data_IF_964747206862
#
_entry.id   IF_964747206862
#
_cell.length_a   1.000
_cell.length_b   1.000
_cell.length_c   1.000
_cell.angle_alpha   90.00
_cell.angle_beta   90.00
_cell.angle_gamma   90.00
#
_symmetry.space_group_name_H-M   'P 1'
#
loop_
_entity.id
_entity.type
_entity.pdbx_description
1 polymer ?
#
# COMPACT_ATOMS: atom_id res chain seq x y z
N UNK A 1 -10.44 -30.22 -15.56
CA UNK A 1 -11.21 -31.46 -16.25
C UNK A 1 -12.71 -30.99 -15.42
N UNK A 2 -13.26 -29.47 -14.84
CA UNK A 2 -13.93 -29.52 -14.67
C UNK A 2 -14.99 -27.91 -14.98
N UNK A 3 -15.70 -28.24 -15.99
CA UNK A 3 -16.37 -26.86 -17.19
C UNK A 3 -16.97 -26.22 -16.03
N UNK A 4 -17.39 -26.75 -15.05
CA UNK A 4 -18.42 -26.49 -13.65
C UNK A 4 -17.85 -24.68 -12.83
N UNK A 5 -16.48 -25.94 -12.41
CA UNK A 5 -15.77 -25.49 -11.28
C UNK A 5 -14.31 -24.49 -11.97
N UNK A 6 -14.27 -24.49 -12.82
CA UNK A 6 -12.47 -24.22 -13.08
C UNK A 6 -12.84 -22.68 -12.62
N UNK A 7 -13.47 -21.96 -11.92
CA UNK A 7 -13.15 -20.45 -11.42
C UNK A 7 -12.68 -20.46 -9.89
N UNK A 8 -13.24 -21.71 -9.60
CA UNK A 8 -12.56 -22.31 -8.36
C UNK A 8 -11.38 -22.52 -8.58
N UNK A 9 -10.62 -23.26 -9.54
CA UNK A 9 -9.54 -23.59 -9.39
C UNK A 9 -8.56 -22.85 -10.11
N UNK A 10 -9.46 -21.44 -10.64
CA UNK A 10 -8.43 -20.49 -10.97
C UNK A 10 -8.24 -19.80 -9.43
N UNK A 11 -9.36 -19.45 -8.59
CA UNK A 11 -8.97 -18.52 -7.76
C UNK A 11 -7.92 -19.45 -6.68
N UNK A 12 -8.41 -20.55 -6.40
CA UNK A 12 -7.13 -21.76 -5.28
C UNK A 12 -5.47 -21.14 -5.82
N UNK A 13 -5.70 -21.19 -7.70
CA UNK A 13 -4.32 -21.02 -8.29
C UNK A 13 -3.75 -19.20 -7.88
N UNK A 14 -5.01 -18.66 -8.19
CA UNK A 14 -4.44 -17.21 -7.69
C UNK A 14 -3.18 -16.88 -6.14
N UNK A 15 -3.84 -18.08 -5.25
CA UNK A 15 -3.80 -17.60 -4.04
C UNK A 15 -2.17 -17.82 -3.94
N UNK A 16 -1.24 -18.81 -4.11
CA UNK A 16 0.38 -18.56 -3.66
C UNK A 16 0.57 -17.08 -5.10
N UNK A 17 0.03 -17.08 -5.59
CA UNK A 17 0.43 -15.81 -6.81
C UNK A 17 0.40 -14.41 -6.12
N UNK A 18 -0.76 -14.49 -5.29
CA UNK A 18 -0.97 -13.59 -4.96
C UNK A 18 -0.26 -13.35 -3.64
N UNK A 19 0.04 -14.18 -2.96
CA UNK A 19 1.65 -14.01 -1.61
C UNK A 19 2.71 -13.75 -2.21
N UNK A 20 3.30 -14.47 -3.54
CA UNK A 20 4.32 -14.34 -3.87
C UNK A 20 4.16 -12.81 -4.63
N UNK A 21 3.71 -12.09 -5.20
CA UNK A 21 3.27 -10.93 -5.87
C UNK A 21 3.32 -9.89 -4.16
N UNK A 22 2.99 -9.99 -3.51
CA UNK A 22 2.69 -9.06 -2.00
C UNK A 22 4.18 -9.52 -1.15
N UNK A 23 4.78 -10.40 -0.85
CA UNK A 23 5.61 -10.93 -0.08
C UNK A 23 7.24 -11.17 -1.05
N UNK A 24 6.69 -11.61 -1.66
CA UNK A 24 8.68 -12.49 -2.07
C UNK A 24 8.46 -11.27 -3.45
N UNK A 25 7.85 -11.10 -4.28
CA UNK A 25 8.63 -10.59 -5.56
C UNK A 25 9.17 -8.80 -4.69
N UNK A 26 8.72 -8.49 -3.83
CA UNK A 26 9.67 -6.81 -3.49
C UNK A 26 10.86 -7.44 -2.76
N UNK A 27 11.69 -8.82 -2.19
CA UNK A 27 12.62 -8.88 -1.88
C UNK A 27 13.37 -9.92 -2.47
N UNK A 28 12.99 -10.74 -3.69
CA UNK A 28 13.59 -11.37 -4.51
C UNK A 28 13.56 -10.72 -6.04
N UNK A 29 12.94 -10.21 -6.48
CA UNK A 29 12.52 -9.75 -7.82
C UNK A 29 13.44 -8.34 -8.02
N UNK A 30 13.05 -7.27 -7.28
CA UNK A 30 13.13 -6.11 -6.97
C UNK A 30 14.64 -5.89 -7.05
N UNK A 31 15.49 -6.51 -6.28
CA UNK A 31 17.10 -6.77 -6.60
C UNK A 31 17.73 -6.91 -7.51
N UNK A 32 17.00 -7.82 -8.61
CA UNK A 32 17.40 -8.30 -9.35
C UNK A 32 17.52 -6.87 -10.58
N UNK A 33 16.60 -5.95 -10.59
CA UNK A 33 16.50 -4.85 -11.26
C UNK A 33 17.08 -3.26 -11.34
N UNK A 34 17.11 -3.01 -9.51
CA UNK A 34 17.69 -2.47 -8.95
C UNK A 34 18.68 -2.17 -7.82
N UNK A 35 19.55 -1.49 -7.65
CA UNK A 35 20.63 -1.43 -7.05
C UNK A 35 20.58 -1.33 -5.71
N UNK A 36 20.20 -2.32 -4.77
CA UNK A 36 19.92 -1.88 -3.61
C UNK A 36 21.27 -1.78 -2.32
N UNK A 37 21.68 -1.34 -1.86
CA UNK A 37 23.11 -0.94 -1.21
C UNK A 37 22.32 -1.04 0.68
N UNK A 38 23.62 -0.96 1.14
CA UNK A 38 23.42 -0.39 3.06
C UNK A 38 23.44 0.88 2.68
N UNK A 39 22.15 0.95 3.73
CA UNK A 39 22.37 3.07 4.19
C UNK A 39 23.62 3.12 4.47
N UNK A 40 24.25 4.31 3.55
CA UNK A 40 25.34 5.36 3.54
C UNK A 40 25.07 6.57 4.93
N UNK A 41 24.14 6.96 4.81
CA UNK A 41 23.87 8.12 5.86
C UNK A 41 23.85 7.18 6.93
N UNK A 42 25.09 6.57 8.12
CA UNK A 42 24.66 5.84 9.69
C UNK A 42 24.05 6.69 10.53
N UNK A 43 24.07 8.03 10.43
CA UNK A 43 23.41 8.99 11.65
C UNK A 43 22.09 8.55 10.98
N UNK A 44 21.31 8.67 9.88
CA UNK A 44 20.41 8.48 9.69
C UNK A 44 19.29 7.11 9.76
N UNK A 45 20.66 5.97 9.42
CA UNK A 45 20.28 4.51 9.73
C UNK A 45 19.65 4.44 11.30
N UNK A 46 20.92 5.28 12.15
CA UNK A 46 20.78 4.95 13.64
C UNK A 46 19.55 5.36 14.02
N UNK A 47 19.20 6.92 13.29
CA UNK A 47 17.63 7.70 13.69
C UNK A 47 16.43 6.07 13.48
N UNK A 48 16.70 5.95 12.02
CA UNK A 48 15.50 4.89 12.01
C UNK A 48 15.38 4.11 12.65
N UNK A 49 17.01 3.18 13.48
CA UNK A 49 16.48 2.02 13.98
C UNK A 49 15.97 2.28 15.47
N UNK A 50 16.32 3.72 16.16
CA UNK A 50 15.71 4.47 17.51
C UNK A 50 14.23 4.03 17.31
N UNK A 51 13.73 4.43 16.18
CA UNK A 51 12.32 4.09 15.51
C UNK A 51 12.10 3.01 15.90
N UNK A 52 12.85 2.31 14.80
CA UNK A 52 11.93 0.77 14.66
C UNK A 52 12.03 0.23 16.47
N UNK A 53 12.76 0.80 17.02
CA UNK A 53 12.55 -0.16 18.24
C UNK A 53 11.82 0.45 19.21
N UNK A 54 11.41 1.61 18.92
CA UNK A 54 10.26 2.24 19.59
C UNK A 54 8.77 1.69 18.95
N UNK A 55 8.99 1.40 17.71
CA UNK A 55 7.34 0.40 17.18
C UNK A 55 7.44 -1.10 17.21
N UNK A 56 8.86 -1.76 18.09
CA UNK A 56 8.70 -2.90 18.29
C UNK A 56 8.99 -3.69 17.02
N UNK A 57 9.59 -3.40 16.00
CA UNK A 57 9.58 -3.66 14.86
C UNK A 57 11.46 -3.96 14.65
N UNK A 58 12.13 -4.36 16.00
CA UNK A 58 13.48 -4.65 16.03
C UNK A 58 14.14 -5.51 14.46
N UNK A 59 15.37 -5.49 14.33
CA UNK A 59 16.47 -6.79 13.72
C UNK A 59 15.92 -5.96 11.71
N UNK A 60 15.28 -5.09 11.73
CA UNK A 60 14.93 -4.87 10.63
C UNK A 60 15.90 -3.94 9.52
N UNK A 61 17.00 -4.91 8.43
CA UNK A 61 17.95 -4.47 7.39
C UNK A 61 17.53 -2.67 6.42
N UNK A 62 17.95 -1.59 6.93
CA UNK A 62 17.43 -0.72 6.05
C UNK A 62 18.33 -1.04 5.00
N UNK A 63 17.85 -0.43 3.63
CA UNK A 63 18.61 -0.25 2.55
C UNK A 63 17.83 1.05 1.72
N UNK A 64 19.55 1.73 0.77
CA UNK A 64 19.11 2.36 -0.55
C UNK A 64 18.81 2.12 -1.26
N UNK A 65 17.99 2.80 -2.54
CA UNK A 65 18.04 2.59 -4.06
C UNK A 65 17.97 3.61 -4.93
N UNK A 66 18.97 3.30 -5.30
CA UNK A 66 19.36 4.41 -6.65
C UNK A 66 17.83 4.21 -7.72
N UNK A 67 17.27 4.97 -7.07
CA UNK A 67 15.98 5.16 -8.36
C UNK A 67 16.22 6.51 -9.26
N UNK A 68 16.81 7.66 -8.71
CA UNK A 68 17.01 9.02 -9.53
C UNK A 68 17.05 8.50 -10.73
N UNK A 69 17.77 7.42 -10.94
CA UNK A 69 18.45 7.25 -12.52
C UNK A 69 17.28 7.11 -13.59
N UNK A 70 15.87 6.61 -12.62
CA UNK A 70 14.81 6.10 -13.25
C UNK A 70 13.36 6.98 -13.14
N UNK A 71 13.54 7.81 -12.03
CA UNK A 71 12.04 8.69 -11.69
C UNK A 71 13.20 9.68 -10.64
N UNK A 72 11.91 11.24 -10.89
CA UNK A 72 12.24 11.88 -9.71
C UNK A 72 10.86 11.72 -8.43
N UNK A 73 10.32 10.51 -8.71
CA UNK A 73 9.18 10.35 -7.63
C UNK A 73 9.91 10.20 -6.34
N UNK A 74 9.48 10.28 -5.28
CA UNK A 74 9.90 9.82 -3.99
C UNK A 74 8.62 8.39 -3.36
N UNK A 75 9.53 7.66 -2.84
CA UNK A 75 9.16 6.92 -2.34
C UNK A 75 9.65 6.28 -1.24
N UNK A 76 9.21 5.72 -0.38
CA UNK A 76 9.59 4.25 0.56
C UNK A 76 8.65 3.38 0.94
N UNK A 77 9.11 2.36 1.48
CA UNK A 77 8.29 1.18 2.22
C UNK A 77 8.82 0.00 2.58
N UNK A 78 7.99 -0.59 3.64
CA UNK A 78 8.73 -2.07 4.60
C UNK A 78 7.98 -3.41 3.68
N UNK A 79 9.38 -3.77 3.64
CA UNK A 79 8.36 -5.30 3.16
C UNK A 79 9.14 -6.56 4.18
N UNK A 80 9.01 -7.74 4.18
CA UNK A 80 9.67 -8.74 4.43
C UNK A 80 8.33 -9.71 6.08
N UNK A 81 8.75 -10.91 6.39
CA UNK A 81 7.72 -10.96 7.17
C UNK A 81 8.67 -11.26 8.45
N UNK A 82 8.89 -11.09 10.02
CA UNK A 82 9.51 -11.13 10.98
C UNK A 82 10.79 -11.25 11.11
N UNK A 83 11.82 -11.72 10.90
CA UNK A 83 12.78 -11.32 11.06
C UNK A 83 13.74 -10.98 9.52
N UNK A 84 13.05 -11.40 8.40
CA UNK A 84 13.25 -10.95 7.51
C UNK A 84 12.97 -9.70 6.79
N UNK A 85 12.49 -8.44 7.88
CA UNK A 85 11.83 -7.23 7.51
C UNK A 85 12.81 -6.15 6.53
N UNK A 86 12.50 -5.85 5.86
CA UNK A 86 13.35 -4.69 5.02
C UNK A 86 12.69 -3.12 5.10
N UNK A 87 13.46 -2.23 5.28
CA UNK A 87 12.95 -1.10 5.21
C UNK A 87 13.74 -0.34 3.96
N UNK A 88 13.28 -0.06 2.86
CA UNK A 88 13.94 0.40 1.96
C UNK A 88 13.26 1.66 1.40
N UNK A 89 14.54 2.38 1.40
CA UNK A 89 14.26 4.05 0.74
C UNK A 89 14.95 4.67 -0.50
N UNK A 90 14.07 4.87 -1.26
CA UNK A 90 14.76 5.51 -2.08
C UNK A 90 15.70 6.85 -2.42
N UNK A 91 16.93 6.40 -2.51
CA UNK A 91 17.58 8.18 -2.92
C UNK A 91 17.21 9.38 -3.33
N UNK A 92 15.99 9.61 -4.04
CA UNK A 92 15.35 10.86 -4.25
C UNK A 92 14.37 10.83 -3.21
N UNK A 93 13.71 10.30 -2.46
CA UNK A 93 13.12 10.39 -1.21
C UNK A 93 14.34 11.03 -0.59
N UNK A 94 15.61 10.48 0.11
CA UNK A 94 16.68 10.86 1.30
C UNK A 94 17.05 12.13 0.62
N UNK A 95 17.03 12.16 -0.86
CA UNK A 95 17.63 13.84 -0.99
C UNK A 95 16.58 14.58 -0.99
N UNK A 96 15.35 14.51 -0.91
CA UNK A 96 14.23 15.10 -1.26
C UNK A 96 13.65 15.71 -0.01
N UNK A 97 13.85 14.89 1.21
CA UNK A 97 13.06 15.06 2.35
C UNK A 97 13.92 15.64 3.18
N UNK A 98 14.02 16.58 4.32
CA UNK A 98 14.73 16.46 6.00
C UNK A 98 15.11 15.45 6.79
N UNK A 99 15.25 15.14 7.79
CA UNK A 99 15.54 13.84 8.30
C UNK A 99 14.38 13.53 9.04
N UNK A 100 13.46 14.78 10.12
CA UNK A 100 12.23 14.93 10.35
C UNK A 100 11.06 14.19 10.00
N UNK A 101 11.01 14.91 8.31
CA UNK A 101 10.23 14.60 7.58
C UNK A 101 10.59 12.83 7.17
N UNK A 102 11.73 12.16 6.99
CA UNK A 102 11.75 11.02 6.39
C UNK A 102 11.38 10.27 7.66
N UNK A 103 11.47 10.86 9.16
CA UNK A 103 10.82 9.78 9.96
C UNK A 103 9.96 9.51 9.82
N UNK A 104 8.75 10.65 10.04
CA UNK A 104 7.57 10.61 9.66
C UNK A 104 7.12 9.80 8.48
N UNK A 105 7.75 9.73 8.00
CA UNK A 105 7.48 8.96 6.10
C UNK A 105 7.87 7.17 7.20
N UNK A 106 9.02 7.23 7.46
CA UNK A 106 9.25 6.21 8.11
C UNK A 106 8.27 5.49 8.77
N UNK A 107 7.50 5.93 10.29
CA UNK A 107 6.86 5.75 11.00
C UNK A 107 5.45 5.63 10.50
N UNK A 108 4.94 6.35 9.40
CA UNK A 108 3.96 6.19 8.49
C UNK A 108 4.28 4.27 7.69
N UNK A 109 5.17 4.26 7.39
CA UNK A 109 5.30 2.77 6.45
C UNK A 109 6.08 1.48 7.53
N UNK A 110 6.09 1.94 8.95
CA UNK A 110 5.75 1.43 10.25
C UNK A 110 4.70 0.21 10.34
N UNK A 111 3.64 1.62 10.16
CA UNK A 111 2.44 1.48 10.74
C UNK A 111 1.79 0.23 9.95
N UNK A 112 1.80 0.11 8.30
CA UNK A 112 1.42 -0.26 7.69
C UNK A 112 1.87 -2.27 7.88
N UNK A 113 2.82 -2.42 8.38
CA UNK A 113 3.63 -3.37 9.30
C UNK A 113 3.30 -3.97 10.78
N UNK A 114 3.27 -3.14 11.06
CA UNK A 114 2.85 -3.16 12.88
C UNK A 114 1.41 -3.24 12.72
N UNK A 115 0.35 -2.91 11.63
CA UNK A 115 -1.14 -2.71 11.70
C UNK A 115 -1.75 -3.81 10.95
N UNK A 116 -0.46 -4.88 10.30
CA UNK A 116 -0.78 -5.96 9.73
C UNK A 116 -1.27 -5.35 8.25
N UNK A 117 -1.62 -4.25 7.69
CA UNK A 117 -2.31 -3.96 6.78
C UNK A 117 -2.13 -5.07 5.15
N UNK A 118 -0.84 -5.54 5.12
CA UNK A 118 -0.52 -6.39 4.08
C UNK A 118 -1.58 -7.11 3.96
N UNK A 119 -2.16 -7.93 5.21
CA UNK A 119 -2.85 -9.27 5.24
C UNK A 119 -4.51 -9.08 5.29
N UNK A 120 -4.80 -7.74 5.35
CA UNK A 120 -6.05 -7.40 4.63
C UNK A 120 -6.33 -7.15 3.87
N UNK A 121 -4.74 -6.51 2.81
CA UNK A 121 -4.69 -6.27 1.26
C UNK A 121 -4.08 -7.57 0.29
N UNK A 122 -4.14 -8.74 0.67
CA UNK A 122 -4.23 -9.39 0.95
C UNK A 122 -5.29 -10.67 0.43
N UNK A 123 -6.32 -10.28 1.32
CA UNK A 123 -7.56 -11.44 1.92
C UNK A 123 -8.14 -10.23 1.10
N UNK A 124 -8.48 -8.89 1.05
CA UNK A 124 -9.30 -8.33 0.21
C UNK A 124 -9.30 -8.12 -1.35
N UNK A 125 -8.06 -8.65 -2.13
CA UNK A 125 -7.28 -9.09 -3.49
C UNK A 125 -8.15 -10.20 -3.46
N UNK A 126 -7.95 -11.23 -2.66
CA UNK A 126 -8.07 -12.72 -3.16
C UNK A 126 -9.89 -13.08 -3.11
N UNK A 127 -10.64 -11.78 -2.13
CA UNK A 127 -12.25 -12.21 -2.10
C UNK A 127 -12.69 -11.27 -3.57
N UNK A 128 -11.44 -10.08 -3.85
CA UNK A 128 -12.57 -9.49 -5.25
C UNK A 128 -11.69 -10.58 -6.56
N UNK A 129 -10.55 -11.42 -6.60
CA UNK A 129 -10.38 -12.30 -7.65
C UNK A 129 -11.33 -12.82 -7.27
N UNK A 130 -12.16 -14.20 -6.12
CA UNK A 130 -13.08 -14.49 -6.39
C UNK A 130 -14.34 -13.99 -6.77
N UNK A 131 -14.80 -12.67 -6.44
CA UNK A 131 -16.10 -12.16 -6.95
C UNK A 131 -15.77 -11.86 -8.77
N UNK A 132 -15.00 -11.53 -9.13
CA UNK A 132 -14.62 -11.20 -10.36
C UNK A 132 -15.01 -12.91 -10.91
N UNK A 133 -14.31 -13.48 -10.56
CA UNK A 133 -14.21 -15.32 -11.61
C UNK A 133 -15.88 -15.60 -11.36
N UNK A 134 -16.56 -15.08 -9.93
CA UNK A 134 -17.42 -15.69 -10.29
C UNK A 134 -18.62 -15.27 -11.05
N UNK A 135 -18.59 -13.52 -11.28
CA UNK A 135 -19.48 -12.82 -11.86
C UNK A 135 -18.78 -13.26 -13.55
N UNK A 136 -17.36 -13.49 -14.00
CA UNK A 136 -17.45 -14.21 -15.20
C UNK A 136 -17.69 -15.26 -15.86
N UNK A 137 -17.77 -16.07 -14.66
CA UNK A 137 -18.39 -17.98 -14.54
C UNK A 137 -19.74 -17.83 -14.51
N UNK A 138 -20.95 -17.03 -13.94
CA UNK A 138 -22.36 -16.61 -14.60
C UNK A 138 -22.34 -16.26 -15.36
N UNK A 139 -22.25 -14.83 -15.64
CA UNK A 139 -22.48 -14.09 -16.56
C UNK A 139 -22.24 -14.53 -17.96
N UNK A 140 -21.01 -15.09 -18.17
CA UNK A 140 -20.31 -15.91 -19.17
C UNK A 140 -21.08 -17.48 -19.30
N UNK A 141 -21.71 -18.04 -18.60
CA UNK A 141 -22.90 -18.89 -19.15
C UNK A 141 -24.15 -18.67 -19.19
N UNK A 142 -24.69 -17.21 -18.80
CA UNK A 142 -26.19 -16.59 -19.66
C UNK A 142 -25.49 -16.65 -20.92
N UNK A 143 -24.73 -15.60 -21.41
CA UNK A 143 -24.15 -15.39 -22.38
C UNK A 143 -24.13 -16.68 -23.59
N UNK A 144 -23.72 -17.49 -23.09
CA UNK A 144 -23.20 -18.59 -24.08
C UNK A 144 -24.56 -19.56 -24.07
N UNK A 145 -25.72 -19.45 -22.81
CA UNK A 145 -26.80 -19.95 -23.44
C UNK A 145 -27.59 -19.17 -24.22
N UNK A 146 -27.97 -17.73 -24.04
CA UNK A 146 -28.09 -17.12 -24.66
C UNK A 146 -27.75 -17.01 -26.63
N UNK A 147 -26.54 -16.86 -26.49
CA UNK A 147 -25.74 -16.69 -27.79
C UNK A 147 -25.78 -17.95 -28.59
N UNK A 148 -25.52 -19.18 -28.10
CA UNK A 148 -25.09 -20.41 -28.60
C UNK A 148 -23.48 -20.42 -29.25
N UNK A 149 -22.45 -19.51 -28.69
CA UNK A 149 -21.30 -19.82 -28.22
C UNK A 149 -20.30 -20.26 -27.01
N UNK A 150 -20.33 -21.13 -27.53
CA UNK A 150 -19.08 -21.81 -25.90
C UNK A 150 -18.18 -21.09 -25.70
N UNK A 151 -18.20 -20.88 -24.44
CA UNK A 151 -17.20 -20.05 -23.15
C UNK A 151 -15.90 -20.58 -23.91
N UNK A 152 -15.37 -21.51 -24.42
CA UNK A 152 -13.91 -21.80 -24.85
C UNK A 152 -13.89 -21.37 -25.92
N UNK A 153 -14.93 -20.59 -27.25
CA UNK A 153 -14.36 -20.09 -27.75
C UNK A 153 -13.67 -18.69 -27.74
N UNK A 154 -12.81 -18.35 -28.94
CA UNK A 154 -12.12 -16.84 -28.58
C UNK A 154 -13.63 -15.53 -28.72
N UNK A 155 -14.30 -16.10 -29.55
CA UNK A 155 -15.11 -14.92 -29.94
C UNK A 155 -15.88 -14.20 -28.15
N UNK A 156 -15.96 -15.12 -27.36
CA UNK A 156 -16.26 -14.73 -25.77
C UNK A 156 -15.37 -14.14 -25.25
N UNK A 157 -13.95 -13.25 -25.87
CA UNK A 157 -13.12 -12.57 -24.97
C UNK A 157 -13.64 -11.29 -25.01
N UNK A 158 -14.08 -10.35 -25.88
CA UNK A 158 -14.78 -9.18 -25.29
C UNK A 158 -15.63 -9.14 -24.28
N UNK A 159 -16.77 -10.34 -24.27
CA UNK A 159 -17.78 -10.27 -23.08
C UNK A 159 -17.00 -10.80 -21.75
N UNK A 160 -16.02 -11.23 -21.78
CA UNK A 160 -15.06 -11.59 -20.68
C UNK A 160 -14.57 -10.42 -20.24
N UNK A 161 -14.04 -9.30 -20.97
CA UNK A 161 -13.42 -7.77 -20.42
C UNK A 161 -14.54 -6.98 -20.62
N UNK A 162 -15.97 -6.91 -20.66
CA UNK A 162 -17.03 -6.38 -20.78
C UNK A 162 -17.40 -6.67 -18.97
N UNK A 163 -17.13 -7.87 -18.85
CA UNK A 163 -18.07 -8.70 -17.12
C UNK A 163 -16.80 -8.11 -16.90
N UNK A 164 -15.73 -7.88 -17.01
CA UNK A 164 -14.44 -8.23 -15.84
C UNK A 164 -14.55 -6.42 -15.45
N UNK A 165 -14.94 -5.64 -16.85
CA UNK A 165 -14.93 -4.08 -16.75
C UNK A 165 -15.94 -3.81 -15.47
N UNK A 166 -17.08 -4.36 -15.78
CA UNK A 166 -17.98 -3.58 -15.20
C UNK A 166 -18.66 -4.54 -13.77
N UNK A 167 -17.40 -5.34 -13.42
CA UNK A 167 -17.71 -5.61 -12.24
C UNK A 167 -16.78 -4.96 -11.22
N UNK A 168 -14.95 -4.77 -11.74
CA UNK A 168 -14.25 -3.72 -11.38
C UNK A 168 -14.78 -2.34 -10.54
N UNK A 169 -15.60 -2.03 -12.01
CA UNK A 169 -16.49 -0.75 -11.44
C UNK A 169 -17.41 -0.71 -9.93
N UNK A 170 -17.49 -2.03 -9.37
CA UNK A 170 -18.44 -2.36 -8.51
C UNK A 170 -16.96 -2.47 -7.26
N UNK A 171 -15.96 -2.85 -7.68
CA UNK A 171 -15.26 -3.63 -6.61
C UNK A 171 -13.77 -2.38 -6.33
N UNK A 172 -13.82 -1.65 -7.36
CA UNK A 172 -13.01 -0.68 -7.29
C UNK A 172 -12.70 0.01 -6.19
N UNK A 173 -14.26 0.52 -5.36
CA UNK A 173 -14.13 2.15 -4.81
C UNK A 173 -14.49 1.44 -3.40
N UNK A 174 -14.73 0.07 -3.09
CA UNK A 174 -14.25 -0.60 -1.86
C UNK A 174 -13.06 -1.00 -1.31
N UNK A 175 -12.49 -1.39 -2.68
CA UNK A 175 -10.52 -1.68 -2.35
C UNK A 175 -10.07 0.07 -2.17
N UNK A 176 -10.43 0.99 -2.76
CA UNK A 176 -9.87 2.32 -2.35
C UNK A 176 -10.04 2.90 -1.38
N UNK A 177 -11.35 2.11 -1.40
CA UNK A 177 -11.96 3.29 0.54
C UNK A 177 -11.35 2.07 1.21
N UNK A 178 -10.86 0.83 1.24
CA UNK A 178 -9.96 0.14 1.96
C UNK A 178 -8.83 0.79 2.52
N UNK A 179 -7.68 1.08 1.26
CA UNK A 179 -6.53 1.45 0.72
C UNK A 179 -6.58 2.49 2.10
N UNK A 180 -7.50 3.90 1.24
CA UNK A 180 -7.62 5.23 2.29
C UNK A 180 -7.86 4.59 3.82
N UNK A 181 -8.60 4.30 4.40
CA UNK A 181 -8.64 3.74 5.52
C UNK A 181 -7.48 3.32 6.38
N UNK A 182 -6.32 2.36 5.69
CA UNK A 182 -5.56 1.81 5.83
C UNK A 182 -4.32 3.06 5.77
N UNK A 183 -4.14 4.40 5.04
CA UNK A 183 -3.66 5.31 4.92
C UNK A 183 -4.22 5.91 6.35
N UNK A 184 -5.12 6.42 6.62
CA UNK A 184 -5.52 6.91 7.76
C UNK A 184 -4.97 6.27 8.97
N UNK A 185 -4.83 5.03 9.38
CA UNK A 185 -4.59 4.31 10.01
C UNK A 185 -3.00 4.29 10.50
N UNK A 186 -2.53 4.52 9.41
CA UNK A 186 -1.19 4.82 9.39
C UNK A 186 -0.48 6.34 9.36
N UNK A 187 -1.24 7.25 8.94
CA UNK A 187 -0.93 9.07 9.19
C UNK A 187 -1.28 8.94 10.89
N UNK A 188 -1.88 8.75 11.17
CA UNK A 188 -2.04 8.91 12.95
C UNK A 188 -1.28 8.16 13.76
N UNK A 189 -0.77 6.65 12.94
CA UNK A 189 0.44 5.84 14.19
C UNK A 189 1.49 6.48 13.96
N UNK A 190 1.60 7.33 12.40
CA UNK A 190 2.70 8.14 12.43
C UNK A 190 2.88 9.24 13.11
N UNK A 191 2.02 10.14 13.26
CA UNK A 191 1.84 10.86 13.84
C UNK A 191 2.09 10.73 15.48
N UNK A 192 1.40 9.98 16.05
CA UNK A 192 1.37 9.44 17.24
C UNK A 192 2.55 9.01 17.65
N UNK A 193 3.56 8.24 16.95
CA UNK A 193 5.52 7.70 17.27
C UNK A 193 5.84 8.59 17.04
N UNK A 194 5.71 9.77 16.26
CA UNK A 194 7.08 10.95 15.92
C UNK A 194 6.78 11.80 16.68
N UNK A 195 5.39 12.49 17.10
CA UNK A 195 4.94 13.51 17.68
C UNK A 195 5.55 15.15 17.20
N UNK A 196 5.07 15.24 15.38
CA UNK A 196 6.01 16.39 14.79
C UNK A 196 4.84 16.24 13.41
N UNK A 197 4.22 17.25 13.74
CA UNK A 197 2.87 17.40 12.98
C UNK A 197 3.12 18.70 11.61
N UNK A 198 4.39 19.57 11.45
CA UNK A 198 5.14 20.11 10.83
C UNK A 198 5.70 18.98 9.87
N UNK A 199 6.71 18.27 10.51
CA UNK A 199 7.14 17.13 9.85
C UNK A 199 6.25 16.40 8.69
N UNK A 200 5.13 15.95 9.34
CA UNK A 200 4.26 15.27 8.72
C UNK A 200 3.61 16.16 7.22
N UNK A 201 2.97 17.81 7.52
CA UNK A 201 2.44 18.49 6.73
C UNK A 201 3.83 18.76 6.03
N UNK A 202 4.94 18.76 5.82
CA UNK A 202 6.07 18.89 5.14
C UNK A 202 6.49 17.88 4.26
N UNK A 203 6.43 16.56 5.05
CA UNK A 203 6.28 15.32 3.44
C UNK A 203 4.74 15.43 2.86
N UNK A 204 4.40 15.94 3.20
CA UNK A 204 2.95 15.36 2.34
C UNK A 204 2.70 16.50 1.08
N UNK A 205 2.78 18.05 1.58
CA UNK A 205 3.51 18.92 0.48
C UNK A 205 4.94 18.88 -0.37
N UNK A 206 5.80 18.24 -0.04
CA UNK A 206 6.54 17.42 -1.39
C UNK A 206 6.58 16.50 -1.67
N UNK A 207 6.21 15.62 -1.36
CA UNK A 207 5.36 14.50 -1.99
C UNK A 207 4.52 14.40 -2.80
N UNK A 208 3.62 15.50 -2.47
CA UNK A 208 2.58 15.85 -3.70
C UNK A 208 3.41 16.59 -5.29
N UNK A 209 3.96 17.64 -4.50
CA UNK A 209 5.12 18.40 -5.63
C UNK A 209 5.91 17.51 -6.59
N UNK A 210 6.36 16.50 -5.86
CA UNK A 210 7.38 15.48 -6.68
C UNK A 210 6.35 14.23 -7.64
N UNK A 211 5.56 13.88 -6.77
CA UNK A 211 4.43 12.54 -7.28
C UNK A 211 3.36 13.37 -8.78
N UNK A 212 3.73 14.65 -8.79
CA UNK A 212 2.30 15.76 -9.52
C UNK A 212 0.76 15.34 -9.09
N UNK A 213 0.56 15.04 -7.92
CA UNK A 213 -0.28 14.36 -7.74
C UNK A 213 -1.55 15.74 -7.86
N UNK A 214 -2.80 15.54 -7.40
CA UNK A 214 -3.51 16.87 -7.84
C UNK A 214 -4.23 17.01 -6.16
N UNK A 215 -3.85 18.35 -5.19
CA UNK A 215 -4.63 17.77 -4.19
C UNK A 215 -5.46 17.88 -3.44
N UNK A 216 -7.04 17.69 -4.59
CA UNK A 216 -8.22 17.96 -3.80
C UNK A 216 -9.32 17.37 -4.92
N UNK A 217 -9.08 15.63 -5.38
CA UNK A 217 -9.79 15.14 -7.00
C UNK A 217 -11.17 15.16 -6.10
N UNK A 218 -11.91 15.16 -6.99
CA UNK A 218 -13.54 14.88 -6.71
C UNK A 218 -13.27 13.41 -6.08
N UNK A 219 -14.93 13.86 -5.73
CA UNK A 219 -15.31 12.86 -5.02
C UNK A 219 -15.36 11.31 -6.22
N UNK A 220 -15.63 11.59 -7.29
CA UNK A 220 -15.74 10.67 -8.01
C UNK A 220 -14.31 9.74 -8.72
N UNK A 221 -13.18 10.83 -8.68
CA UNK A 221 -12.29 10.32 -8.52
C UNK A 221 -11.35 9.72 -7.83
N UNK A 222 -12.14 10.07 -6.56
CA UNK A 222 -11.53 9.49 -4.98
C UNK A 222 -12.22 8.11 -5.10
N UNK A 223 -13.25 7.75 -5.56
CA UNK A 223 -13.87 6.61 -5.41
C UNK A 223 -13.69 5.65 -6.40
N UNK A 224 -13.15 5.76 -7.59
CA UNK A 224 -12.83 4.58 -8.59
C UNK A 224 -10.90 4.82 -8.42
N UNK A 225 -10.38 5.77 -8.38
CA UNK A 225 -8.81 5.78 -8.53
C UNK A 225 -7.98 6.42 -7.37
N UNK A 226 -8.59 6.84 -6.10
CA UNK A 226 -7.85 7.64 -5.12
C UNK A 226 -7.64 6.42 -4.05
N UNK A 227 -6.48 5.88 -4.17
CA UNK A 227 -6.04 4.71 -2.99
C UNK A 227 -5.26 5.63 -1.61
N UNK A 228 -5.14 6.77 -2.20
CA UNK A 228 -4.69 7.62 -0.73
C UNK A 228 -5.73 8.52 -0.28
N UNK A 229 -6.06 8.89 0.75
CA UNK A 229 -6.74 10.26 1.15
C UNK A 229 -6.00 11.30 0.44
N UNK A 230 -6.96 12.74 0.51
CA UNK A 230 -6.61 13.82 -0.64
C UNK A 230 -5.15 14.51 0.12
N UNK A 231 -4.38 15.09 -0.46
CA UNK A 231 -3.39 15.61 0.45
C UNK A 231 -3.75 16.81 1.39
N UNK A 232 -4.86 17.50 0.95
CA UNK A 232 -5.26 18.48 1.65
C UNK A 232 -6.05 18.17 2.98
N UNK A 233 -7.29 17.13 2.73
CA UNK A 233 -7.71 15.96 4.19
C UNK A 233 -6.22 15.64 5.15
N UNK A 234 -4.95 14.92 4.43
CA UNK A 234 -3.95 14.59 5.40
C UNK A 234 -3.64 15.87 5.98
N UNK A 235 -3.14 16.95 5.47
CA UNK A 235 -2.95 18.27 6.05
C UNK A 235 -3.49 18.99 6.93
N UNK A 236 -5.02 18.89 6.71
CA UNK A 236 -6.09 19.48 7.73
C UNK A 236 -6.12 18.46 8.72
N UNK A 237 -6.08 17.06 9.00
CA UNK A 237 -5.81 16.33 9.79
C UNK A 237 -4.44 16.22 10.50
N UNK A 238 -3.40 16.44 10.04
CA UNK A 238 -2.15 16.81 10.81
C UNK A 238 -1.89 17.76 11.52
N UNK A 239 -2.81 19.00 10.70
CA UNK A 239 -2.72 20.22 11.87
C UNK A 239 -3.50 20.32 12.86
N UNK A 240 -4.66 19.31 13.41
CA UNK A 240 -6.00 19.27 13.67
C UNK A 240 -5.55 18.49 15.28
N UNK A 241 -4.35 16.96 15.24
CA UNK A 241 -4.53 16.09 15.90
C UNK A 241 -3.45 15.88 16.49
N UNK A 242 -3.44 16.58 17.90
CA UNK A 242 -2.10 16.47 18.88
C UNK A 242 -2.35 16.34 20.47
N UNK A 243 -2.93 14.91 20.00
CA UNK A 243 -3.38 14.29 21.52
C UNK A 243 -2.44 14.48 22.69
N UNK A 244 -0.98 14.80 22.42
CA UNK A 244 0.26 14.48 23.18
C UNK A 244 0.40 15.96 24.00
N UNK A 245 -0.22 16.69 23.05
CA UNK A 245 -0.29 17.92 23.91
C UNK A 245 -1.55 18.36 24.71
N UNK A 246 -2.27 17.85 24.18
CA UNK A 246 -3.63 17.74 25.46
C UNK A 246 -3.69 16.91 26.50
N UNK A 247 -2.43 15.98 26.67
CA UNK A 247 -2.58 14.85 27.34
C UNK A 247 -3.56 13.72 27.04
N UNK A 248 -4.06 13.57 26.35
CA UNK A 248 -4.93 12.79 25.70
C UNK A 248 -4.24 11.64 25.62
N UNK A 249 -5.08 10.34 25.73
CA UNK A 249 -4.24 9.11 25.17
C UNK A 249 -4.04 8.87 24.15
N UNK A 250 -3.27 8.29 23.43
CA UNK A 250 -2.75 7.78 22.17
C UNK A 250 -3.37 6.74 21.86
N UNK A 251 -3.42 6.64 20.20
CA UNK A 251 -4.96 5.47 19.79
C UNK A 251 -3.94 4.11 19.74
N UNK A 252 -2.68 4.33 19.36
CA UNK A 252 -2.10 3.34 19.10
C UNK A 252 -0.99 3.38 20.61
N UNK A 253 -0.87 3.65 21.37
CA UNK A 253 0.39 3.32 22.88
C UNK A 253 0.34 1.88 22.80
N UNK A 254 -0.59 1.45 22.55
CA UNK A 254 -0.05 -0.06 22.72
C UNK A 254 1.30 -0.84 22.41
N UNK A 255 1.27 -0.21 20.84
CA UNK A 255 2.41 -0.49 19.97
C UNK A 255 3.61 0.19 19.94
N UNK A 256 3.72 1.00 21.44
CA UNK A 256 5.13 1.61 21.34
C UNK A 256 5.43 1.72 22.65
N UNK A 257 6.94 1.74 22.76
CA UNK A 257 8.21 1.38 23.80
C UNK A 257 7.35 2.92 24.53
N UNK A 258 7.70 2.91 26.10
CA UNK A 258 7.24 4.26 26.47
C UNK A 258 8.75 5.04 26.38
N UNK A 259 8.61 6.13 26.39
CA UNK A 259 9.71 7.18 26.51
C UNK A 259 10.23 7.24 27.86
#
# INVERSE_FOLDING_TARGET
KSPKRWWLWMWLISIPLVIFFALIKPMVIDPLFYDFYPMKDKALEARITELTSRAHIEGSRIYEVGMSRHTKSMNAYMVGIGPSKQIVLWDTTIKGLSERELLFVMAHEMAHCVLGHIWWQIASTLLVILFLLWVLHIGGRWFAKKGGVPLSDYATLPLFLFLFNGASLITDPLENWLSRRHEWEADQFGLELVQDNEAAIGTFVKLQGRNLSYPSPGWYFMAWRGTHPSLNERIQYAEGYRPWEKGKPLTYSRYFTRK
#
